data_IF_754385254801
#
_entry.id   IF_754385254801
#
_cell.length_a   1.000
_cell.length_b   1.000
_cell.length_c   1.000
_cell.angle_alpha   90.00
_cell.angle_beta   90.00
_cell.angle_gamma   90.00
#
_symmetry.space_group_name_H-M   'P 1'
#
loop_
_entity.id
_entity.type
_entity.pdbx_description
1 polymer ?
#
# COMPACT_ATOMS: atom_id res chain seq x y z
N UNK A 1 -14.05 3.47 -2.76
CA UNK A 1 -12.98 2.74 -3.72
C UNK A 1 -11.75 4.20 -3.17
N UNK A 2 -10.23 3.84 -3.27
CA UNK A 2 -9.58 4.68 -3.60
C UNK A 2 -9.61 5.21 -4.53
N UNK A 3 -9.61 6.81 -4.75
CA UNK A 3 -10.37 7.26 -6.13
C UNK A 3 -11.76 7.42 -6.42
N UNK A 4 -13.12 6.85 -5.79
CA UNK A 4 -13.97 7.46 -5.79
C UNK A 4 -14.45 8.79 -5.45
N UNK A 5 -13.43 9.70 -4.22
CA UNK A 5 -13.57 10.45 -3.90
C UNK A 5 -13.19 11.60 -4.60
N UNK A 6 -12.43 11.69 -5.22
CA UNK A 6 -11.58 12.76 -6.59
C UNK A 6 -12.98 12.23 -7.44
N UNK A 7 -13.30 11.28 -7.92
CA UNK A 7 -14.58 11.14 -9.11
C UNK A 7 -15.85 11.99 -8.58
N UNK A 8 -16.35 11.74 -7.09
CA UNK A 8 -17.32 12.78 -6.69
C UNK A 8 -17.12 13.65 -6.55
N UNK A 9 -15.89 14.46 -6.71
CA UNK A 9 -15.45 15.62 -6.56
C UNK A 9 -15.36 16.40 -7.66
N UNK A 10 -15.12 15.71 -9.03
CA UNK A 10 -14.80 16.40 -10.05
C UNK A 10 -16.15 16.60 -10.69
N UNK A 11 -17.19 15.43 -10.32
CA UNK A 11 -19.02 15.26 -10.73
C UNK A 11 -19.39 16.27 -10.51
N UNK A 12 -19.13 17.34 -9.30
CA UNK A 12 -19.76 18.87 -8.63
C UNK A 12 -19.56 19.51 -9.33
N UNK A 13 -20.07 20.94 -9.68
CA UNK A 13 -20.43 21.43 -10.53
C UNK A 13 -19.49 22.75 -9.76
N UNK A 14 -19.29 22.73 -8.74
CA UNK A 14 -18.16 23.60 -8.27
C UNK A 14 -16.97 23.54 -8.41
N UNK A 15 -16.71 22.38 -9.03
CA UNK A 15 -14.92 21.69 -9.24
C UNK A 15 -14.83 21.86 -10.73
N UNK A 16 -15.31 22.38 -11.80
CA UNK A 16 -15.23 22.35 -13.15
C UNK A 16 -14.41 24.11 -12.91
N UNK A 17 -15.18 25.24 -11.69
CA UNK A 17 -14.50 26.29 -11.67
C UNK A 17 -13.20 26.44 -10.35
N UNK A 18 -12.80 25.18 -9.71
CA UNK A 18 -11.46 25.26 -9.09
C UNK A 18 -10.41 25.58 -10.11
N UNK A 19 -9.46 26.73 -9.99
CA UNK A 19 -8.91 27.57 -10.78
C UNK A 19 -7.54 26.90 -10.52
N UNK A 20 -7.21 25.49 -9.60
CA UNK A 20 -6.40 25.39 -9.35
C UNK A 20 -6.41 23.33 -9.21
N UNK A 21 -5.03 22.56 -10.18
CA UNK A 21 -4.89 21.33 -9.96
C UNK A 21 -5.38 20.73 -8.53
N UNK A 22 -5.99 19.75 -8.66
CA UNK A 22 -5.97 18.76 -7.31
C UNK A 22 -4.87 18.58 -6.79
N UNK A 23 -4.43 18.71 -5.83
CA UNK A 23 -3.17 18.37 -5.05
C UNK A 23 -3.34 17.06 -4.76
N UNK A 24 -2.96 16.49 -5.25
CA UNK A 24 -2.78 14.83 -5.33
C UNK A 24 -1.15 14.95 -4.13
N UNK A 25 -1.78 14.35 -2.80
CA UNK A 25 -0.57 14.23 -1.79
C UNK A 25 -0.10 12.95 -1.92
N UNK A 26 1.01 12.55 -2.72
CA UNK A 26 1.91 11.37 -3.37
C UNK A 26 1.88 10.69 -1.48
N UNK A 27 2.77 9.48 -1.53
CA UNK A 27 3.74 8.85 -0.59
C UNK A 27 4.99 9.75 -0.68
N UNK A 28 5.00 9.91 0.55
CA UNK A 28 6.34 10.26 1.24
C UNK A 28 7.89 9.68 1.14
N UNK A 29 9.15 10.36 0.38
CA UNK A 29 9.93 9.60 0.28
C UNK A 29 10.62 8.44 1.55
N UNK A 30 11.54 7.86 1.29
CA UNK A 30 12.32 7.22 2.54
C UNK A 30 12.74 8.26 3.61
N UNK A 31 13.56 9.22 2.79
CA UNK A 31 13.97 10.42 4.12
C UNK A 31 12.45 10.96 5.04
N UNK A 32 11.35 11.60 4.10
CA UNK A 32 10.76 11.82 4.60
C UNK A 32 9.90 11.33 5.86
N UNK A 33 9.53 9.94 5.35
CA UNK A 33 9.22 9.23 6.13
C UNK A 33 9.67 8.57 7.58
N UNK A 34 11.19 8.81 6.85
CA UNK A 34 11.92 8.73 8.49
C UNK A 34 12.33 9.91 8.77
N UNK A 35 12.20 11.07 9.08
CA UNK A 35 12.16 12.49 9.25
C UNK A 35 10.94 12.41 10.11
N UNK A 36 9.53 12.00 9.47
CA UNK A 36 8.40 11.99 10.02
C UNK A 36 8.25 10.78 11.86
N UNK A 37 8.70 9.42 11.45
CA UNK A 37 8.81 8.81 12.27
C UNK A 37 9.57 9.10 13.83
N UNK A 38 10.93 9.74 13.14
CA UNK A 38 12.05 9.93 14.42
C UNK A 38 11.39 11.15 14.81
N UNK A 39 11.06 12.40 13.87
CA UNK A 39 10.74 14.00 14.50
C UNK A 39 9.86 13.92 15.11
N UNK A 40 8.89 13.70 14.41
CA UNK A 40 7.61 13.76 14.97
C UNK A 40 7.13 13.04 15.44
N UNK A 41 6.95 11.64 15.38
CA UNK A 41 6.51 10.42 16.22
C UNK A 41 7.56 10.01 17.33
N UNK A 42 8.59 10.16 17.25
CA UNK A 42 9.63 10.00 18.22
C UNK A 42 9.95 8.68 18.66
N UNK A 43 10.27 8.59 17.65
CA UNK A 43 9.95 6.26 17.47
C UNK A 43 11.97 6.00 17.09
N UNK A 44 12.54 5.29 17.99
CA UNK A 44 14.19 5.41 17.67
C UNK A 44 14.28 4.98 15.70
N UNK A 45 14.72 5.50 15.46
CA UNK A 45 15.42 4.96 14.04
C UNK A 45 14.96 3.70 13.50
N UNK A 46 16.08 2.55 14.48
CA UNK A 46 15.84 0.67 14.04
C UNK A 46 14.91 0.38 13.57
N UNK A 47 13.83 1.09 14.91
CA UNK A 47 12.21 0.87 14.56
C UNK A 47 11.31 1.89 13.32
N UNK A 48 11.83 2.36 13.48
CA UNK A 48 10.90 3.51 12.59
C UNK A 48 11.55 2.66 11.16
N UNK A 49 12.85 2.55 10.61
CA UNK A 49 13.15 1.90 9.60
C UNK A 49 11.85 0.74 9.36
N UNK A 50 11.81 -0.29 10.22
CA UNK A 50 10.76 -1.38 10.10
C UNK A 50 9.46 -1.09 10.16
N UNK A 51 8.80 -0.16 10.30
CA UNK A 51 7.74 0.71 10.25
C UNK A 51 7.63 0.90 8.55
N UNK A 52 9.02 2.07 8.38
CA UNK A 52 8.94 2.31 6.93
C UNK A 52 8.63 1.30 5.95
N UNK A 53 9.52 -0.01 6.30
CA UNK A 53 9.60 -0.78 5.21
C UNK A 53 8.44 -1.89 5.53
N UNK A 54 7.67 -1.83 6.32
CA UNK A 54 6.18 -2.34 6.38
C UNK A 54 5.20 -1.63 5.59
N UNK A 55 4.98 -0.24 5.42
CA UNK A 55 3.74 0.36 4.80
C UNK A 55 4.28 1.05 3.97
N UNK A 56 5.59 1.73 3.61
CA UNK A 56 6.06 2.58 3.00
C UNK A 56 5.60 3.82 3.24
N UNK A 57 5.76 4.88 2.46
CA UNK A 57 5.92 6.24 2.25
C UNK A 57 4.36 6.81 2.61
N UNK A 58 3.03 6.23 2.64
CA UNK A 58 1.56 6.34 2.45
C UNK A 58 1.63 7.14 3.98
N UNK A 59 1.57 8.35 4.61
CA UNK A 59 1.11 9.18 5.01
C UNK A 59 0.44 8.72 6.59
N UNK A 60 -0.67 8.04 5.98
CA UNK A 60 -2.08 7.47 6.51
C UNK A 60 -1.68 6.39 7.33
N UNK A 61 -1.53 5.32 6.30
CA UNK A 61 -1.12 3.89 6.80
C UNK A 61 0.50 3.89 8.22
N UNK A 62 1.48 5.21 7.63
CA UNK A 62 2.50 5.47 8.30
C UNK A 62 2.12 5.67 10.27
N UNK A 63 1.08 6.73 9.63
CA UNK A 63 0.35 7.64 10.92
C UNK A 63 -0.25 6.17 11.60
N UNK A 64 -0.93 5.60 11.57
CA UNK A 64 -1.74 4.43 12.23
C UNK A 64 -0.65 3.34 12.49
N UNK A 65 0.51 2.84 11.78
CA UNK A 65 1.50 2.05 12.02
C UNK A 65 1.51 2.20 13.52
N UNK A 66 2.79 3.64 13.22
CA UNK A 66 2.78 4.33 14.52
C UNK A 66 2.23 4.34 15.74
N UNK A 67 0.96 4.95 15.31
CA UNK A 67 0.21 4.90 16.51
C UNK A 67 0.48 3.80 17.10
N UNK A 68 -0.32 2.23 16.45
CA UNK A 68 0.13 1.39 17.08
C UNK A 68 1.13 0.82 17.61
N UNK A 69 2.26 1.49 17.26
CA UNK A 69 3.47 0.53 17.91
C UNK A 69 3.47 1.80 19.29
N UNK A 70 3.35 2.87 19.15
CA UNK A 70 3.36 4.09 20.71
C UNK A 70 2.26 3.16 21.20
N UNK A 71 1.34 2.53 21.30
CA UNK A 71 0.24 2.14 22.23
C UNK A 71 0.62 0.41 22.49
N UNK A 72 2.38 -0.12 22.33
CA UNK A 72 2.92 -0.88 23.02
C UNK A 72 2.57 -1.87 22.20
N UNK A 73 2.22 -2.29 20.97
CA UNK A 73 1.57 -3.11 20.54
C UNK A 73 2.93 -3.77 19.75
N UNK A 74 2.75 -5.29 19.76
CA UNK A 74 3.90 -6.16 19.43
C UNK A 74 4.30 -5.48 17.33
N UNK A 75 5.69 -6.01 17.39
CA UNK A 75 5.55 -5.76 15.76
C UNK A 75 4.67 -6.54 15.00
N UNK A 76 4.76 -8.01 15.20
CA UNK A 76 4.07 -8.98 14.42
C UNK A 76 2.52 -8.76 14.40
N UNK A 77 1.88 -8.03 16.34
CA UNK A 77 0.18 -8.16 15.73
C UNK A 77 0.02 -6.51 14.92
N UNK A 78 0.64 -5.61 14.74
CA UNK A 78 0.45 -4.72 14.17
C UNK A 78 0.73 -5.54 12.48
N UNK A 79 1.82 -5.84 11.94
CA UNK A 79 1.77 -6.59 10.79
C UNK A 79 0.79 -7.43 10.41
N UNK A 80 0.56 -8.19 11.41
CA UNK A 80 -1.33 -8.60 10.97
C UNK A 80 -2.37 -8.39 11.07
N UNK A 81 -2.10 -6.96 11.71
CA UNK A 81 -3.31 -6.03 11.86
C UNK A 81 -3.29 -5.73 10.27
N UNK A 82 -2.25 -5.20 9.50
CA UNK A 82 -1.94 -4.75 8.14
C UNK A 82 -2.50 -5.82 7.40
N UNK A 83 -2.09 -6.62 7.28
CA UNK A 83 -2.37 -7.90 6.15
C UNK A 83 -3.93 -8.20 6.26
N UNK A 84 -4.73 -8.39 7.39
CA UNK A 84 -6.07 -8.38 7.77
C UNK A 84 -7.06 -7.44 6.95
N UNK A 85 -6.28 -5.54 7.17
CA UNK A 85 -6.61 -4.94 6.46
C UNK A 85 -6.74 -5.29 5.36
N UNK A 86 -5.59 -5.71 4.70
CA UNK A 86 -5.72 -5.35 2.96
C UNK A 86 -6.03 -6.93 2.38
N UNK A 87 -6.16 -7.83 3.24
CA UNK A 87 -7.13 -8.97 2.65
C UNK A 87 -8.38 -8.21 2.61
N UNK A 88 -9.29 -7.45 4.02
CA UNK A 88 -10.33 -7.51 3.77
C UNK A 88 -10.79 -6.16 2.26
N UNK A 89 -9.36 -5.24 2.11
CA UNK A 89 -9.53 -4.73 1.11
C UNK A 89 -9.89 -5.40 -0.28
N UNK A 90 -9.17 -6.46 -0.60
CA UNK A 90 -8.75 -7.41 -1.85
C UNK A 90 -10.25 -8.15 -1.89
N UNK A 91 -10.81 -8.81 -0.88
CA UNK A 91 -11.84 -9.33 -0.73
C UNK A 91 -13.12 -8.51 -1.32
N UNK A 92 -13.09 -7.13 -0.57
CA UNK A 92 -14.29 -6.29 -1.21
C UNK A 92 -14.16 -5.45 -2.70
N UNK A 93 -12.90 -5.73 -2.94
CA UNK A 93 -12.96 -5.66 -4.14
C UNK A 93 -12.84 -7.13 -4.90
N UNK A 94 -13.01 -8.06 -4.71
CA UNK A 94 -13.73 -9.45 -5.15
C UNK A 94 -12.14 -9.99 -6.14
N UNK A 95 -10.67 -9.86 -5.13
CA UNK A 95 -9.60 -10.24 -6.08
C UNK A 95 -9.48 -11.71 -5.27
N UNK A 96 -10.03 -11.86 -4.29
CA UNK A 96 -9.42 -13.22 -3.90
C UNK A 96 -9.67 -14.15 -4.82
N UNK A 97 -9.13 -15.72 -4.58
CA UNK A 97 -8.81 -16.63 -5.49
C UNK A 97 -10.81 -17.06 -5.75
N UNK A 98 -10.89 -17.56 -7.07
CA UNK A 98 -12.35 -18.06 -6.95
C UNK A 98 -13.28 -16.89 -7.38
N UNK A 99 -12.91 -15.23 -7.81
CA UNK A 99 -13.62 -14.47 -6.70
C UNK A 99 -13.58 -13.82 -8.34
N UNK A 100 -14.58 -12.72 -8.78
CA UNK A 100 -14.48 -11.93 -10.25
C UNK A 100 -13.53 -11.38 -10.87
N UNK A 101 -12.61 -10.70 -9.74
CA UNK A 101 -11.60 -10.02 -10.35
C UNK A 101 -10.24 -10.68 -10.41
N UNK A 102 -10.23 -12.17 -9.85
CA UNK A 102 -8.93 -12.21 -9.52
C UNK A 102 -8.12 -12.57 -10.68
N UNK A 103 -8.74 -13.31 -12.14
CA UNK A 103 -7.27 -13.22 -13.00
C UNK A 103 -7.32 -11.83 -13.63
N UNK A 104 -8.17 -10.97 -13.30
CA UNK A 104 -7.63 -9.66 -13.78
C UNK A 104 -6.63 -8.80 -12.76
N UNK A 105 -6.44 -9.02 -11.80
CA UNK A 105 -4.96 -9.14 -10.68
C UNK A 105 -4.07 -9.87 -11.26
N UNK A 106 -4.56 -10.77 -11.32
CA UNK A 106 -3.32 -11.95 -12.02
C UNK A 106 -2.49 -10.82 -13.28
N UNK A 107 -3.65 -10.76 -14.01
CA UNK A 107 -3.05 -10.14 -15.50
C UNK A 107 -2.38 -8.27 -14.99
N UNK A 108 -2.54 -7.66 -14.04
CA UNK A 108 -2.09 -6.43 -13.40
C UNK A 108 -1.03 -6.58 -13.20
N UNK A 109 -0.57 -7.49 -12.40
CA UNK A 109 0.63 -8.27 -11.36
C UNK A 109 2.21 -8.17 -12.34
N UNK A 110 1.58 -9.00 -13.63
CA UNK A 110 2.17 -9.47 -14.40
C UNK A 110 2.85 -8.12 -15.29
N UNK A 111 1.66 -7.63 -15.68
CA UNK A 111 1.98 -6.26 -16.40
C UNK A 111 3.07 -5.54 -15.47
N UNK A 112 2.94 -5.30 -14.70
CA UNK A 112 3.78 -4.36 -13.54
C UNK A 112 4.97 -4.78 -13.25
N UNK A 113 5.22 -6.50 -13.50
CA UNK A 113 6.70 -6.91 -13.07
C UNK A 113 7.05 -6.65 -14.72
N UNK A 114 6.82 -6.94 -15.54
CA UNK A 114 7.14 -6.19 -17.40
C UNK A 114 7.16 -5.28 -17.71
N UNK A 115 6.34 -4.14 -16.84
CA UNK A 115 7.29 -3.24 -17.15
C UNK A 115 8.12 -2.48 -16.60
N UNK A 116 8.63 -3.09 -15.09
CA UNK A 116 10.12 -2.77 -13.94
C UNK A 116 9.07 -2.08 -12.79
N UNK A 117 7.91 -1.49 -12.57
CA UNK A 117 6.90 -1.30 -11.95
C UNK A 117 7.10 -1.47 -10.78
N UNK A 118 7.36 -3.10 -10.79
CA UNK A 118 7.25 -4.05 -9.34
C UNK A 118 8.67 -4.34 -9.58
N UNK A 119 10.12 -4.54 -8.91
CA UNK A 119 10.98 -5.22 -9.01
C UNK A 119 10.71 -7.07 -8.75
N UNK A 120 11.23 -7.44 -9.86
CA UNK A 120 11.03 -8.74 -9.95
C UNK A 120 11.41 -9.60 -9.00
N UNK A 121 12.67 -9.39 -8.54
CA UNK A 121 13.38 -10.37 -7.90
C UNK A 121 13.05 -9.64 -6.33
N UNK A 122 12.10 -8.73 -5.79
CA UNK A 122 12.41 -8.32 -4.73
C UNK A 122 10.61 -9.16 -4.62
N UNK A 123 10.08 -9.13 -5.50
CA UNK A 123 8.08 -9.42 -5.39
C UNK A 123 8.62 -11.03 -5.08
N UNK A 124 9.28 -11.61 -5.72
CA UNK A 124 10.19 -13.07 -5.96
C UNK A 124 10.26 -13.35 -4.27
N UNK A 125 11.39 -12.66 -3.87
CA UNK A 125 11.66 -12.95 -2.42
C UNK A 125 10.35 -12.58 -1.76
N UNK A 126 9.63 -12.10 -1.78
CA UNK A 126 8.57 -11.69 -1.30
C UNK A 126 6.92 -13.22 -0.86
N UNK A 127 7.08 -13.66 -2.41
CA UNK A 127 6.15 -14.85 -2.97
C UNK A 127 6.88 -15.98 -2.25
N UNK A 128 7.97 -16.37 -2.62
CA UNK A 128 8.53 -17.20 -2.80
C UNK A 128 8.79 -18.14 -3.97
N UNK A 129 9.66 -18.68 -4.35
CA UNK A 129 9.86 -19.05 -5.67
C UNK A 129 9.41 -20.34 -5.82
N UNK A 130 8.48 -21.41 -5.04
CA UNK A 130 7.21 -21.88 -5.73
C UNK A 130 5.99 -21.82 -6.46
N UNK A 131 5.62 -20.38 -5.44
CA UNK A 131 4.38 -19.30 -5.93
C UNK A 131 4.67 -18.77 -6.67
N UNK A 132 6.03 -18.06 -7.33
CA UNK A 132 6.07 -17.31 -8.20
C UNK A 132 5.58 -17.76 -9.71
N UNK A 133 5.42 -18.95 -10.25
CA UNK A 133 5.03 -19.37 -11.45
C UNK A 133 3.16 -19.45 -10.84
N UNK A 134 2.55 -19.94 -10.69
CA UNK A 134 1.81 -20.07 -9.91
C UNK A 134 0.42 -18.63 -9.74
N UNK A 135 1.38 -17.61 -9.18
CA UNK A 135 1.00 -16.16 -9.29
C UNK A 135 0.55 -15.45 -10.74
N UNK A 136 1.57 -16.22 -11.37
CA UNK A 136 1.64 -15.26 -13.28
C UNK A 136 0.94 -16.07 -13.76
N UNK A 137 0.15 -17.06 -13.69
CA UNK A 137 -0.47 -18.08 -14.52
C UNK A 137 0.29 -18.66 -15.48
N UNK A 138 1.60 -18.74 -15.05
CA UNK A 138 2.73 -19.21 -16.30
C UNK A 138 2.04 -21.06 -16.07
N UNK A 139 1.08 -21.65 -16.88
CA UNK A 139 1.02 -22.60 -17.24
C UNK A 139 1.69 -23.05 -18.94
#
# INVERSE_FOLDING_TARGET
SEGSVPRRMESRSAWSRADQPVIEIGDLSEKESMEYLTDKRKIDSVVAKKLYDLVGGRIVELKATADKFLARQSFEVIKESILTKVEKKFDSAKLLPDQAHHEAVKRVISALLESNEINTGVFRKFIGDEKFGEVLGAN
#
